data_IF_774277519854
#
_entry.id   IF_774277519854
#
_cell.length_a   1.000
_cell.length_b   1.000
_cell.length_c   1.000
_cell.angle_alpha   90.00
_cell.angle_beta   90.00
_cell.angle_gamma   90.00
#
_symmetry.space_group_name_H-M   'P 1'
#
loop_
_entity.id
_entity.type
_entity.pdbx_description
1 polymer ?
#
# COMPACT_ATOMS: atom_id res chain seq x y z
N UNK A 1 1.40 -22.01 33.85
CA UNK A 1 0.93 -21.99 32.42
C UNK A 1 1.98 -21.52 31.15
N UNK A 2 2.27 -21.63 30.51
CA UNK A 2 3.16 -21.03 29.42
C UNK A 2 2.25 -20.45 28.28
N UNK A 3 1.54 -18.95 28.38
CA UNK A 3 1.09 -18.56 27.25
C UNK A 3 2.11 -18.36 25.77
N UNK A 4 2.35 -19.12 24.97
CA UNK A 4 2.89 -18.84 23.89
C UNK A 4 2.18 -18.35 22.95
N UNK A 5 2.12 -16.75 22.43
CA UNK A 5 1.31 -16.09 21.80
C UNK A 5 2.20 -15.14 20.75
N UNK A 6 2.64 -16.07 19.65
CA UNK A 6 2.86 -15.15 18.33
C UNK A 6 2.13 -13.92 18.46
N UNK A 7 3.21 -12.68 18.41
CA UNK A 7 3.14 -11.65 18.35
C UNK A 7 3.62 -11.60 16.65
N UNK A 8 2.92 -11.81 16.03
CA UNK A 8 2.53 -11.53 14.60
C UNK A 8 2.83 -9.84 14.63
N UNK A 9 3.48 -9.59 13.84
CA UNK A 9 4.58 -8.01 13.93
C UNK A 9 3.02 -7.65 13.17
N UNK A 10 2.69 -6.26 13.94
CA UNK A 10 1.10 -5.87 12.63
C UNK A 10 1.64 -4.66 11.82
N UNK A 11 2.65 -4.88 11.52
CA UNK A 11 3.54 -4.86 10.17
C UNK A 11 3.65 -5.63 9.17
N UNK A 12 4.10 -6.49 9.47
CA UNK A 12 4.08 -7.95 8.51
C UNK A 12 3.14 -8.13 8.27
N UNK A 13 1.47 -7.81 8.99
CA UNK A 13 0.14 -8.35 8.76
C UNK A 13 -0.22 -6.90 7.58
N UNK A 14 -0.05 -6.08 8.10
CA UNK A 14 -0.27 -4.50 7.04
C UNK A 14 0.22 -4.51 5.41
N UNK A 15 1.43 -5.03 5.97
CA UNK A 15 2.34 -5.59 4.35
C UNK A 15 1.73 -6.61 3.08
N UNK A 16 1.29 -7.35 4.34
CA UNK A 16 0.87 -8.06 3.00
C UNK A 16 -0.68 -7.82 3.05
N UNK A 17 -1.50 -7.68 3.45
CA UNK A 17 -3.00 -7.09 3.33
C UNK A 17 -2.84 -6.37 1.96
N UNK A 18 -1.48 -5.25 2.29
CA UNK A 18 -1.85 -4.12 0.81
C UNK A 18 -0.96 -4.45 -0.63
N UNK A 19 -0.38 -5.64 -0.14
CA UNK A 19 0.06 -6.04 -1.32
C UNK A 19 -0.13 -7.76 -2.09
N UNK A 20 -1.86 -7.06 -1.94
CA UNK A 20 -2.99 -8.40 -2.30
C UNK A 20 -2.85 -8.70 -3.76
N UNK A 21 -2.37 -7.61 -4.61
CA UNK A 21 -2.55 -8.04 -5.63
C UNK A 21 -0.92 -8.44 -6.16
N UNK A 22 -0.93 -9.74 -6.11
CA UNK A 22 0.44 -10.88 -6.56
C UNK A 22 0.37 -10.37 -7.98
N UNK A 23 0.81 -9.41 -8.93
CA UNK A 23 0.86 -9.51 -10.24
C UNK A 23 1.78 -10.54 -10.83
N UNK A 24 1.54 -11.14 -11.86
CA UNK A 24 2.50 -12.20 -12.68
C UNK A 24 3.64 -11.22 -13.09
N UNK A 25 3.74 -9.72 -13.25
CA UNK A 25 4.88 -8.97 -13.74
C UNK A 25 6.07 -9.43 -12.90
N UNK A 26 5.38 -9.26 -11.69
CA UNK A 26 6.48 -9.51 -10.44
C UNK A 26 7.02 -10.97 -10.08
N UNK A 27 6.38 -12.28 -10.47
CA UNK A 27 7.36 -12.90 -10.86
C UNK A 27 8.74 -13.22 -12.04
N UNK A 28 8.31 -12.10 -12.72
CA UNK A 28 9.78 -11.87 -13.65
C UNK A 28 11.50 -12.16 -12.89
N UNK A 29 11.95 -12.99 -13.40
CA UNK A 29 13.32 -12.88 -13.22
C UNK A 29 14.20 -11.72 -13.15
N UNK A 30 14.61 -10.90 -12.64
CA UNK A 30 15.94 -10.28 -12.47
C UNK A 30 17.60 -10.67 -13.20
N UNK A 31 18.16 -10.48 -13.48
CA UNK A 31 19.35 -10.54 -14.09
C UNK A 31 19.97 -11.51 -13.14
N UNK A 32 19.84 -11.68 -11.78
CA UNK A 32 20.68 -11.79 -11.05
C UNK A 32 19.41 -13.25 -11.18
N UNK A 33 18.59 -13.86 -11.56
CA UNK A 33 17.49 -14.81 -11.15
C UNK A 33 16.49 -15.42 -9.89
N UNK A 34 16.51 -14.05 -9.22
CA UNK A 34 15.34 -13.76 -7.93
C UNK A 34 14.29 -13.40 -8.66
N UNK A 35 13.09 -13.10 -8.14
CA UNK A 35 11.80 -12.25 -8.57
C UNK A 35 11.75 -11.23 -8.38
N UNK A 36 11.16 -10.11 -9.16
CA UNK A 36 11.57 -8.67 -8.76
C UNK A 36 10.45 -8.52 -7.16
N UNK A 37 9.27 -9.84 -6.85
CA UNK A 37 8.60 -9.71 -5.85
C UNK A 37 9.91 -9.95 -4.72
N UNK A 38 10.85 -10.48 -5.04
CA UNK A 38 11.94 -10.79 -3.77
C UNK A 38 12.10 -9.60 -3.28
N UNK A 39 12.56 -8.44 -4.72
CA UNK A 39 13.25 -7.00 -4.35
C UNK A 39 11.97 -6.57 -3.66
N UNK A 40 10.95 -6.44 -4.12
CA UNK A 40 9.71 -5.77 -3.68
C UNK A 40 9.26 -5.33 -2.60
N UNK A 41 8.81 -7.08 -1.78
CA UNK A 41 8.96 -7.17 -0.72
C UNK A 41 10.28 -7.47 0.43
N UNK A 42 11.34 -7.33 0.02
CA UNK A 42 12.53 -7.01 1.15
C UNK A 42 12.61 -5.68 1.42
N UNK A 43 12.75 -4.74 0.13
CA UNK A 43 12.86 -3.22 0.54
C UNK A 43 12.08 -2.47 0.10
N UNK A 44 10.34 -3.16 0.42
CA UNK A 44 9.64 -2.01 0.36
C UNK A 44 9.76 -1.12 1.71
N UNK A 45 9.41 0.21 1.54
CA UNK A 45 9.53 0.96 2.94
C UNK A 45 8.52 0.65 4.03
N UNK A 46 8.69 1.09 4.59
CA UNK A 46 7.55 1.35 6.13
C UNK A 46 7.05 2.57 5.95
N UNK A 47 6.24 3.08 5.69
CA UNK A 47 5.38 4.09 5.70
C UNK A 47 4.36 4.56 7.00
N UNK A 48 4.60 5.61 7.83
CA UNK A 48 4.05 5.69 8.85
C UNK A 48 3.39 7.18 8.76
N UNK A 49 1.91 7.24 8.45
CA UNK A 49 0.96 7.90 8.60
C UNK A 49 0.62 8.46 10.01
N UNK A 50 0.65 9.80 10.06
CA UNK A 50 0.04 10.42 11.12
C UNK A 50 -1.91 10.76 10.84
N UNK A 51 -2.42 10.30 11.89
CA UNK A 51 -3.44 10.34 11.42
C UNK A 51 -4.32 11.92 12.49
N UNK A 52 -5.27 12.49 11.95
CA UNK A 52 -5.85 13.84 12.81
C UNK A 52 -7.15 13.29 12.96
N UNK A 53 -7.29 12.53 14.08
CA UNK A 53 -8.53 12.17 14.42
C UNK A 53 -9.20 12.98 15.39
N UNK A 54 -8.77 14.51 15.39
CA UNK A 54 -9.20 15.64 16.12
C UNK A 54 -9.63 16.43 14.61
N UNK A 55 -9.47 16.11 14.33
CA UNK A 55 -10.08 17.21 12.88
C UNK A 55 -11.60 17.47 12.81
N UNK A 56 -11.55 18.20 12.33
CA UNK A 56 -13.26 18.75 12.25
C UNK A 56 -13.95 17.94 10.75
N UNK A 57 -13.41 16.95 10.15
CA UNK A 57 -13.74 16.39 9.10
C UNK A 57 -13.30 15.05 9.18
N UNK A 58 -14.75 13.89 9.48
CA UNK A 58 -14.65 12.82 9.72
C UNK A 58 -13.79 12.04 11.13
N UNK A 59 -13.18 12.62 11.71
CA UNK A 59 -12.98 11.89 13.25
C UNK A 59 -11.60 11.33 12.49
N UNK A 60 -10.58 11.34 11.84
CA UNK A 60 -9.51 10.76 10.95
C UNK A 60 -9.59 9.58 10.19
N UNK A 61 -10.88 9.95 9.58
CA UNK A 61 -10.69 9.02 8.02
C UNK A 61 -10.65 9.58 7.03
N UNK A 62 -10.07 10.59 7.23
CA UNK A 62 -9.64 11.70 5.83
C UNK A 62 -8.16 11.96 5.74
N UNK A 63 -7.63 11.93 4.91
CA UNK A 63 -6.42 11.75 3.98
C UNK A 63 -5.86 10.59 4.38
N UNK A 64 -6.30 9.55 4.23
CA UNK A 64 -6.21 7.86 4.20
C UNK A 64 -5.60 7.40 3.00
N UNK A 65 -3.99 6.90 3.15
CA UNK A 65 -3.47 6.38 2.10
C UNK A 65 -4.87 5.09 1.88
N UNK A 66 -5.12 5.12 -0.08
CA UNK A 66 -6.44 4.33 0.04
C UNK A 66 -5.89 4.31 -1.55
N UNK A 67 -6.71 3.02 -1.86
CA UNK A 67 -6.71 2.80 -3.63
C UNK A 67 -7.44 3.81 -4.57
N UNK A 68 -7.01 4.32 -4.98
CA UNK A 68 -7.24 5.56 -6.74
C UNK A 68 -8.87 5.16 -6.57
N UNK A 69 -9.08 4.11 -6.94
CA UNK A 69 -10.67 3.56 -7.04
C UNK A 69 -10.88 2.48 -6.29
N UNK A 70 -11.22 3.05 -5.27
CA UNK A 70 -12.03 3.24 -3.68
C UNK A 70 -13.55 2.45 -4.24
N UNK A 71 -14.05 2.95 -5.24
CA UNK A 71 -15.43 2.45 -5.46
C UNK A 71 -15.64 2.04 -6.80
N UNK A 72 -14.75 1.39 -7.47
CA UNK A 72 -14.29 1.35 -8.99
C UNK A 72 -14.29 2.13 -10.10
N UNK A 73 -14.61 3.45 -9.53
CA UNK A 73 -14.48 4.52 -10.62
C UNK A 73 -13.21 4.92 -10.89
N UNK A 74 -12.84 5.65 -11.93
CA UNK A 74 -11.50 6.10 -12.25
C UNK A 74 -11.33 7.48 -11.76
N UNK A 75 -12.62 8.95 -11.69
CA UNK A 75 -12.90 9.47 -11.56
C UNK A 75 -11.63 9.96 -10.54
N UNK A 76 -11.02 10.70 -10.80
CA UNK A 76 -10.30 11.39 -9.19
C UNK A 76 -10.68 12.35 -8.42
N UNK A 77 -11.93 13.49 -9.20
CA UNK A 77 -12.88 14.41 -8.71
C UNK A 77 -13.91 13.97 -7.47
N UNK A 78 -14.03 13.11 -7.61
CA UNK A 78 -15.19 12.02 -6.52
C UNK A 78 -14.77 11.59 -5.23
N UNK A 79 -13.27 11.40 -5.72
CA UNK A 79 -13.09 10.22 -4.52
C UNK A 79 -13.16 10.47 -3.07
N UNK A 80 -13.51 12.03 -2.80
CA UNK A 80 -13.82 12.52 -1.72
C UNK A 80 -15.25 11.93 -0.69
N UNK A 81 -16.20 11.84 -1.81
CA UNK A 81 -17.03 11.33 -1.69
C UNK A 81 -17.43 9.81 -1.31
N UNK A 82 -15.81 9.30 -1.45
CA UNK A 82 -15.96 7.46 -0.81
C UNK A 82 -15.47 7.36 0.37
N UNK A 83 -15.23 8.25 0.85
CA UNK A 83 -14.81 8.65 2.66
C UNK A 83 -16.16 8.31 3.41
N UNK A 84 -15.96 7.24 4.45
CA UNK A 84 -17.00 6.82 5.12
C UNK A 84 -17.65 5.70 4.97
N UNK A 85 -17.55 5.92 3.00
CA UNK A 85 -19.33 4.76 2.47
C UNK A 85 -18.25 3.44 2.12
N UNK A 86 -17.37 3.39 1.63
CA UNK A 86 -16.71 2.64 0.87
C UNK A 86 -15.38 1.98 2.27
N UNK A 87 -15.02 0.76 2.49
CA UNK A 87 -13.83 0.35 3.16
C UNK A 87 -12.13 1.00 2.75
N UNK A 88 -11.73 1.97 3.38
CA UNK A 88 -10.56 2.68 2.86
C UNK A 88 -9.72 1.81 3.43
N UNK A 89 -9.35 0.98 2.63
CA UNK A 89 -7.57 0.25 2.49
C UNK A 89 -6.73 0.55 1.79
N UNK A 90 -6.01 0.53 2.46
CA UNK A 90 -4.55 0.86 2.51
C UNK A 90 -4.39 0.20 1.07
N UNK A 91 -3.23 1.11 0.21
CA UNK A 91 -3.11 0.43 -1.02
C UNK A 91 -1.70 0.98 -1.66
N UNK A 92 -0.75 0.23 -2.16
CA UNK A 92 0.38 1.27 -2.71
C UNK A 92 0.87 0.24 -3.68
N UNK A 93 0.88 1.16 -4.60
CA UNK A 93 1.55 0.91 -6.26
C UNK A 93 2.90 0.80 -6.46
N UNK A 94 3.13 -0.73 -7.00
CA UNK A 94 4.46 -1.19 -6.93
C UNK A 94 5.00 -0.98 -8.90
N UNK A 95 6.23 -0.84 -9.03
CA UNK A 95 6.23 -0.83 -10.28
C UNK A 95 7.92 -0.92 -10.27
N UNK A 96 8.55 -1.80 -11.41
CA UNK A 96 10.42 -2.40 -11.19
C UNK A 96 10.70 -2.06 -12.61
N UNK A 97 12.09 -1.61 -12.57
CA UNK A 97 12.78 -1.24 -13.99
C UNK A 97 13.88 -1.94 -13.64
N UNK A 98 14.39 -2.33 -14.45
CA UNK A 98 16.35 -3.19 -14.16
C UNK A 98 16.93 -2.64 -15.92
N UNK A 99 17.86 -2.50 -15.79
CA UNK A 99 19.12 -1.94 -16.35
C UNK A 99 20.24 -3.38 -16.10
N UNK A 100 21.03 -3.18 -17.04
CA UNK A 100 22.31 -3.96 -17.06
C UNK A 100 23.07 -4.16 -15.61
N UNK A 101 23.06 -3.14 -14.87
CA UNK A 101 23.51 -2.51 -13.75
C UNK A 101 22.94 -2.60 -12.54
N UNK A 102 21.85 -2.29 -12.46
CA UNK A 102 20.62 -1.77 -11.39
C UNK A 102 19.40 -1.89 -11.73
N UNK A 103 18.92 -2.17 -10.73
CA UNK A 103 17.18 -2.40 -10.64
C UNK A 103 16.63 -1.34 -9.45
N UNK A 104 16.00 -0.78 -10.06
CA UNK A 104 14.53 0.22 -9.61
C UNK A 104 13.62 0.02 -8.90
N UNK A 105 12.93 -0.38 -7.78
CA UNK A 105 11.67 -0.07 -7.37
C UNK A 105 11.10 1.18 -7.41
N UNK A 106 10.07 0.93 -7.53
CA UNK A 106 8.87 2.31 -7.65
C UNK A 106 7.75 2.28 -6.77
N UNK A 107 7.65 2.54 -5.37
CA UNK A 107 6.07 2.31 -4.67
C UNK A 107 5.71 3.91 -4.66
N UNK A 108 4.32 3.83 -4.98
CA UNK A 108 3.54 5.15 -5.02
C UNK A 108 2.24 4.75 -3.94
N UNK A 109 2.11 5.85 -3.94
CA UNK A 109 0.92 5.83 -2.54
C UNK A 109 -0.38 7.42 -3.01
N UNK A 110 -1.48 6.81 -2.99
CA UNK A 110 -2.47 8.17 -3.12
C UNK A 110 -3.02 8.60 -1.67
N UNK A 111 -3.28 9.45 -1.45
CA UNK A 111 -4.34 10.15 -0.28
C UNK A 111 -5.38 10.63 -0.57
N UNK A 112 -6.82 10.34 -0.12
CA UNK A 112 -7.94 11.13 -0.23
C UNK A 112 -7.70 12.42 0.16
N UNK A 113 -8.29 13.32 -0.63
CA UNK A 113 -7.97 14.96 0.19
C UNK A 113 -9.25 15.60 0.18
N UNK A 114 -9.65 16.43 0.69
CA UNK A 114 -11.14 17.83 0.50
C UNK A 114 -9.90 18.73 0.04
N UNK A 115 -10.55 19.30 -1.12
CA UNK A 115 -10.14 20.48 -1.14
C UNK A 115 -10.70 22.01 -0.71
#
# INVERSE_FOLDING_TARGET
MNLNENSSNSAECAQAQTMNGHSPLFDRLSTDGKSYWDYITRYAPVIYQDINTRSEYEYGVVDLIAKFNADGDWNMANQWETIGVVPQVPYVYASVQETKTHLFGFESIFWTQKS
#
